data_IF_777905071515
#
_entry.id   IF_777905071515
#
_cell.length_a   1.000
_cell.length_b   1.000
_cell.length_c   1.000
_cell.angle_alpha   90.00
_cell.angle_beta   90.00
_cell.angle_gamma   90.00
#
_symmetry.space_group_name_H-M   'P 1'
#
loop_
_entity.id
_entity.type
_entity.pdbx_description
1 polymer ?
#
# COMPACT_ATOMS: atom_id res chain seq x y z
N UNK A 1 3.88 -22.37 -29.48
CA UNK A 1 4.52 -22.12 -27.87
C UNK A 1 3.56 -22.73 -27.27
N UNK A 2 2.31 -22.99 -27.60
CA UNK A 2 1.42 -24.54 -26.67
C UNK A 2 2.18 -25.28 -25.97
N UNK A 3 3.34 -25.79 -27.37
CA UNK A 3 4.16 -26.91 -26.36
C UNK A 3 4.81 -27.18 -25.68
N UNK A 4 4.67 -26.61 -24.79
CA UNK A 4 5.74 -26.64 -23.57
C UNK A 4 5.12 -26.32 -22.17
N UNK A 5 3.14 -26.27 -22.20
CA UNK A 5 2.52 -26.33 -21.54
C UNK A 5 2.41 -25.14 -20.26
N UNK A 6 3.34 -24.36 -20.59
CA UNK A 6 3.64 -22.90 -19.89
C UNK A 6 2.33 -22.17 -19.75
N UNK A 7 1.04 -22.44 -20.72
CA UNK A 7 -0.44 -21.53 -20.67
C UNK A 7 -1.12 -22.54 -19.49
N UNK A 8 -0.90 -23.70 -19.42
CA UNK A 8 -1.26 -24.55 -18.51
C UNK A 8 -0.86 -24.38 -16.77
N UNK A 9 0.28 -24.42 -16.97
CA UNK A 9 0.90 -24.25 -15.69
C UNK A 9 0.56 -23.14 -14.70
N UNK A 10 -0.15 -23.57 -13.54
CA UNK A 10 0.17 -22.85 -12.68
C UNK A 10 1.05 -22.00 -12.14
N UNK A 11 1.42 -20.97 -12.36
CA UNK A 11 2.57 -19.82 -12.17
C UNK A 11 2.12 -18.86 -11.06
N UNK A 12 3.37 -18.42 -10.40
CA UNK A 12 2.78 -17.32 -9.21
C UNK A 12 1.97 -15.99 -10.25
N UNK A 13 1.45 -15.53 -10.01
CA UNK A 13 0.90 -14.41 -10.38
C UNK A 13 1.21 -12.84 -9.40
N UNK A 14 2.95 -12.31 -9.90
CA UNK A 14 3.71 -11.46 -9.18
C UNK A 14 3.04 -9.79 -9.38
N UNK A 15 2.41 -9.22 -8.35
CA UNK A 15 1.97 -7.88 -8.52
C UNK A 15 3.20 -6.51 -7.98
N UNK A 16 4.38 -7.08 -7.86
CA UNK A 16 5.65 -6.32 -7.65
C UNK A 16 6.28 -7.17 -8.28
N UNK A 17 7.78 -6.70 -8.80
CA UNK A 17 9.34 -7.42 -8.32
C UNK A 17 10.32 -6.63 -8.31
N UNK A 18 10.96 -7.16 -6.75
CA UNK A 18 10.77 -8.09 -6.38
C UNK A 18 9.40 -8.32 -5.86
N UNK A 19 9.01 -9.83 -5.48
CA UNK A 19 7.91 -10.11 -4.88
C UNK A 19 8.00 -9.91 -3.87
N UNK A 20 7.04 -9.24 -2.82
CA UNK A 20 6.93 -8.57 -1.44
C UNK A 20 7.60 -9.84 -0.25
N UNK A 21 7.84 -10.91 -0.76
CA UNK A 21 8.58 -11.79 0.44
C UNK A 21 9.65 -11.90 -0.04
N UNK A 22 10.60 -11.12 -0.66
CA UNK A 22 11.68 -11.01 -0.58
C UNK A 22 12.14 -9.14 -0.36
N UNK A 23 11.34 -8.65 0.47
CA UNK A 23 12.02 -7.49 1.51
C UNK A 23 11.93 -8.08 2.74
N UNK A 24 13.65 -8.20 2.45
CA UNK A 24 14.67 -8.64 3.89
C UNK A 24 14.11 -7.14 5.00
N UNK A 25 14.73 -7.33 6.07
CA UNK A 25 15.08 -6.29 7.06
C UNK A 25 16.13 -5.23 6.74
N UNK A 26 16.57 -5.00 5.26
CA UNK A 26 17.59 -3.72 4.71
C UNK A 26 16.85 -3.03 4.39
N UNK A 27 15.55 -2.85 4.45
CA UNK A 27 14.90 -1.74 4.11
C UNK A 27 14.61 -0.39 5.88
N UNK A 28 15.22 0.56 6.17
CA UNK A 28 15.55 1.33 7.54
C UNK A 28 14.35 2.50 7.12
N UNK A 29 14.12 3.29 8.24
CA UNK A 29 13.57 4.48 7.93
C UNK A 29 14.67 5.54 7.66
N UNK A 30 16.03 5.68 7.68
CA UNK A 30 16.97 6.33 7.22
C UNK A 30 17.11 6.49 5.14
N UNK A 31 17.16 4.88 5.57
CA UNK A 31 17.06 4.59 3.96
C UNK A 31 15.92 5.04 2.85
N UNK A 32 14.29 4.86 3.59
CA UNK A 32 13.25 5.59 3.07
C UNK A 32 13.18 7.18 2.98
N UNK A 33 13.88 7.95 4.04
CA UNK A 33 14.50 9.21 3.85
C UNK A 33 15.00 9.54 2.84
N UNK A 34 15.84 8.88 2.44
CA UNK A 34 16.95 8.97 1.87
C UNK A 34 16.74 9.21 0.45
N UNK A 35 15.47 7.89 0.23
CA UNK A 35 14.56 7.93 -1.29
C UNK A 35 13.91 8.87 -1.29
N UNK A 36 12.80 9.58 -0.64
CA UNK A 36 12.12 10.36 -0.83
C UNK A 36 12.52 11.55 -1.18
N UNK A 37 13.96 11.97 -0.75
CA UNK A 37 14.71 13.39 -0.65
C UNK A 37 14.81 13.36 -2.01
N UNK A 38 15.28 12.31 -2.65
CA UNK A 38 15.74 11.96 -4.38
C UNK A 38 14.60 12.34 -5.23
N UNK A 39 13.28 12.26 -4.66
CA UNK A 39 12.18 12.86 -5.30
C UNK A 39 12.62 14.52 -5.49
N UNK A 40 12.57 15.03 -7.36
CA UNK A 40 12.28 16.43 -7.87
C UNK A 40 11.03 16.60 -7.05
N UNK A 41 11.21 18.20 -6.77
CA UNK A 41 10.28 19.12 -6.60
C UNK A 41 9.51 19.31 -8.11
N UNK A 42 7.96 19.57 -7.53
CA UNK A 42 6.86 19.29 -8.99
C UNK A 42 6.78 17.96 -9.51
N UNK A 43 7.30 16.54 -8.85
CA UNK A 43 7.28 15.29 -9.59
C UNK A 43 6.01 15.19 -9.27
N UNK A 44 4.96 14.26 -10.22
CA UNK A 44 4.12 13.45 -10.03
C UNK A 44 4.21 12.55 -8.91
N UNK A 45 3.06 12.68 -7.82
CA UNK A 45 3.31 11.67 -7.28
C UNK A 45 1.46 10.61 -6.91
N UNK A 46 1.83 9.48 -6.68
CA UNK A 46 0.60 8.60 -6.83
C UNK A 46 0.39 8.29 -5.16
N UNK A 47 -0.23 8.41 -4.87
CA UNK A 47 -0.93 8.14 -3.30
C UNK A 47 -2.14 6.50 -3.17
N UNK A 48 -1.12 5.62 -2.10
CA UNK A 48 -1.83 4.49 -1.87
C UNK A 48 -2.17 4.56 -0.75
N UNK A 49 -3.95 4.18 -0.28
CA UNK A 49 -4.32 4.19 0.94
C UNK A 49 -4.90 3.16 1.50
N UNK A 50 -4.72 2.12 2.35
CA UNK A 50 -5.27 0.74 2.74
C UNK A 50 -6.40 1.23 3.44
N UNK A 51 -7.46 1.10 3.21
CA UNK A 51 -8.80 0.59 3.89
C UNK A 51 -9.35 -0.53 4.47
N UNK A 52 -8.53 -0.95 5.75
CA UNK A 52 -8.81 -2.60 6.28
C UNK A 52 -10.22 -3.05 6.92
N UNK A 53 -11.46 -2.06 6.35
CA UNK A 53 -12.44 -2.38 7.06
C UNK A 53 -13.74 -2.86 5.72
N UNK A 54 -14.33 -4.04 6.38
CA UNK A 54 -15.32 -4.22 5.51
C UNK A 54 -17.20 -4.47 6.24
N UNK A 55 -17.65 -3.83 5.58
CA UNK A 55 -19.44 -3.98 6.94
C UNK A 55 -19.95 -5.23 6.58
N UNK A 56 -19.42 -6.15 5.70
CA UNK A 56 -19.79 -7.55 5.09
C UNK A 56 -18.72 -8.63 5.01
N UNK A 57 -17.90 -9.22 5.30
CA UNK A 57 -17.13 -10.37 4.77
C UNK A 57 -17.53 -10.90 4.08
N UNK A 58 -16.55 -10.84 2.37
CA UNK A 58 -16.64 -12.00 1.84
C UNK A 58 -16.29 -13.53 1.91
N UNK A 59 -17.18 -14.46 1.71
CA UNK A 59 -15.91 -15.60 1.64
C UNK A 59 -14.49 -15.82 1.11
N UNK A 60 -14.68 -15.27 -0.51
CA UNK A 60 -13.63 -15.46 -1.01
C UNK A 60 -12.70 -14.49 -0.84
N UNK A 61 -13.06 -13.45 0.25
CA UNK A 61 -11.79 -12.29 0.33
C UNK A 61 -10.22 -12.56 0.74
N UNK A 62 -9.55 -12.40 0.00
CA UNK A 62 -7.96 -12.72 0.64
C UNK A 62 -7.52 -11.68 0.62
N UNK A 63 -7.76 -10.48 0.91
CA UNK A 63 -7.26 -9.34 1.76
C UNK A 63 -7.32 -8.91 2.84
N UNK A 64 -6.62 -8.67 4.06
CA UNK A 64 -6.40 -8.49 5.45
C UNK A 64 -7.54 -7.57 5.59
N UNK A 65 -8.45 -7.58 6.13
CA UNK A 65 -9.86 -6.85 6.31
C UNK A 65 -10.38 -7.17 7.55
N UNK A 66 -11.40 -6.17 8.47
CA UNK A 66 -11.79 -6.41 9.73
C UNK A 66 -13.39 -6.37 9.49
N UNK A 67 -14.20 -6.78 9.63
CA UNK A 67 -15.51 -7.13 9.63
C UNK A 67 -16.13 -5.69 10.55
N UNK A 68 -16.73 -4.56 10.26
CA UNK A 68 -16.90 -3.97 11.14
C UNK A 68 -18.71 -3.49 11.16
N UNK A 69 -19.16 -3.26 12.44
CA UNK A 69 -20.58 -3.98 12.33
C UNK A 69 -20.88 -1.94 12.72
N UNK A 70 -19.93 -1.00 12.79
CA UNK A 70 -20.38 0.25 12.97
C UNK A 70 -19.14 1.09 12.43
N UNK A 71 -19.81 2.76 12.51
CA UNK A 71 -18.32 3.52 11.93
C UNK A 71 -17.24 3.84 12.45
N UNK A 72 -17.40 3.70 14.16
CA UNK A 72 -16.52 4.00 14.95
C UNK A 72 -14.71 3.88 14.52
N UNK A 73 -14.88 2.50 14.23
CA UNK A 73 -13.17 2.27 13.92
C UNK A 73 -12.64 2.63 12.59
N UNK A 74 -13.64 2.98 11.71
CA UNK A 74 -13.48 3.60 10.50
C UNK A 74 -13.08 5.41 10.67
N UNK A 75 -13.90 5.86 11.80
CA UNK A 75 -13.63 7.54 12.29
C UNK A 75 -12.07 7.57 12.77
N UNK A 76 -12.00 6.40 13.45
CA UNK A 76 -10.86 6.26 14.93
C UNK A 76 -9.21 6.71 13.45
N UNK A 77 -9.73 5.50 12.55
CA UNK A 77 -8.74 5.30 11.32
C UNK A 77 -8.36 6.35 10.59
N UNK A 78 -9.27 6.87 10.36
CA UNK A 78 -9.51 8.04 9.05
C UNK A 78 -8.62 9.16 9.84
N UNK A 79 -9.38 9.37 11.51
CA UNK A 79 -8.42 10.60 12.56
C UNK A 79 -6.86 10.14 12.49
N UNK A 80 -6.65 9.31 12.86
CA UNK A 80 -5.12 8.75 12.34
C UNK A 80 -4.68 8.59 11.20
N UNK A 81 -5.03 8.49 9.86
CA UNK A 81 -4.62 8.71 9.16
C UNK A 81 -4.64 10.47 8.57
N UNK A 82 -5.88 11.29 9.30
CA UNK A 82 -5.12 12.72 8.63
C UNK A 82 -4.23 13.00 9.58
N UNK A 83 -3.82 12.64 10.55
CA UNK A 83 -2.62 12.88 11.63
C UNK A 83 -1.42 12.54 11.35
N UNK A 84 -1.47 11.61 10.68
CA UNK A 84 -0.18 11.21 9.98
C UNK A 84 0.09 11.57 8.47
N UNK A 85 -0.94 12.02 7.80
CA UNK A 85 -0.95 12.84 6.64
C UNK A 85 -0.62 14.13 6.86
N UNK A 86 -0.50 15.24 7.67
CA UNK A 86 -0.55 16.21 7.98
C UNK A 86 0.51 16.36 8.30
N UNK A 87 1.15 17.50 7.61
CA UNK A 87 2.55 17.70 7.98
C UNK A 87 2.71 18.65 9.08
N UNK A 88 3.80 18.14 9.84
CA UNK A 88 4.36 19.40 10.35
C UNK A 88 5.49 20.53 9.61
N UNK A 89 5.62 19.87 8.22
CA UNK A 89 6.88 20.53 7.48
C UNK A 89 6.88 19.99 6.16
N UNK A 90 5.49 19.65 5.28
CA UNK A 90 5.67 19.30 4.20
C UNK A 90 5.33 20.58 3.01
N UNK A 91 6.62 20.98 2.61
CA UNK A 91 6.72 21.90 1.65
C UNK A 91 6.44 21.89 0.23
N UNK A 92 5.40 20.84 -0.04
CA UNK A 92 4.76 20.97 -1.45
C UNK A 92 3.50 22.34 -0.95
N UNK A 93 4.54 23.12 -1.93
CA UNK A 93 3.83 24.98 -2.83
C UNK A 93 2.91 24.44 -3.06
N UNK A 94 1.29 24.17 -3.46
CA UNK A 94 0.16 24.70 -4.10
C UNK A 94 1.17 25.85 -5.50
N UNK A 95 1.17 24.97 -6.51
CA UNK A 95 1.04 25.93 -7.89
C UNK A 95 -0.44 26.75 -8.29
#
# INVERSE_FOLDING_TARGET
MARLGLFDAKVPRYKSYPPAAHSGHAVDPVRISDWVSKVRPGSSISLYVHVPFCRKLCWFCAVRTQGSRSDAPVEAYVQVLKAGIAPPHCSCRRA
#
